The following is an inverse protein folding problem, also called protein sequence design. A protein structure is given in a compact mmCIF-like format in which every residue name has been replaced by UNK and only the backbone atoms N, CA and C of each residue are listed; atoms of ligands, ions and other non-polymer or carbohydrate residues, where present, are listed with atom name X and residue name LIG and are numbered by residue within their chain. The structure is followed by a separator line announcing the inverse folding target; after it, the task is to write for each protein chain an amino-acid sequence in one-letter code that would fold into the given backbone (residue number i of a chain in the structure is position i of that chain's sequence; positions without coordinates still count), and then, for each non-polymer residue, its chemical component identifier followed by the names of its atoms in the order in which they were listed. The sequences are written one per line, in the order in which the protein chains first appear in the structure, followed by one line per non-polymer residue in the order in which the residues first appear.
data_IF_297898515875
#
_entry.id   IF_297898515875
#
_cell.length_a   1.000
_cell.length_b   1.000
_cell.length_c   1.000
_cell.angle_alpha   90.00
_cell.angle_beta   90.00
_cell.angle_gamma   90.00
#
_symmetry.space_group_name_H-M   'P 1'
#
loop_
_entity.id
_entity.type
_entity.pdbx_description
1 polymer ?
#
# COMPACT_ATOMS: atom_id res chain seq x y z
N UNK A 1 -2.81 -7.16 17.10
CA UNK A 1 -2.76 -6.84 16.11
C UNK A 1 -1.46 -7.22 15.26
N UNK A 2 -1.20 -7.48 14.60
CA UNK A 2 -0.08 -7.48 13.61
C UNK A 2 1.29 -6.98 12.98
N UNK A 3 2.02 -7.59 13.04
CA UNK A 3 2.98 -6.49 12.48
C UNK A 3 3.05 -5.77 11.50
N UNK A 4 2.36 -6.10 10.28
CA UNK A 4 1.24 -6.07 8.87
C UNK A 4 0.89 -5.11 8.91
N UNK A 5 0.01 -5.30 10.17
CA UNK A 5 -1.09 -4.02 10.66
C UNK A 5 -0.62 -2.38 11.17
N UNK A 6 0.99 -2.77 12.24
CA UNK A 6 1.09 -1.87 12.75
C UNK A 6 2.04 -1.38 11.67
N UNK A 7 2.85 -1.68 10.88
CA UNK A 7 3.19 -1.21 9.65
C UNK A 7 2.31 -0.38 8.55
N UNK A 8 1.47 -0.86 8.42
CA UNK A 8 0.38 -0.31 7.56
C UNK A 8 0.04 1.24 8.23
N UNK A 9 -0.30 0.95 9.62
CA UNK A 9 -1.02 2.32 10.69
C UNK A 9 0.21 3.32 10.31
N UNK A 10 1.12 2.82 10.87
CA UNK A 10 2.29 3.92 10.80
C UNK A 10 3.01 4.42 9.69
N UNK A 11 3.29 3.50 8.43
CA UNK A 11 3.81 4.24 7.52
C UNK A 11 2.86 3.80 5.91
N UNK A 12 1.69 3.55 6.41
CA UNK A 12 0.94 3.16 4.94
C UNK A 12 -0.31 4.11 5.30
N UNK A 13 -0.64 4.35 5.81
CA UNK A 13 -2.26 5.21 5.87
C UNK A 13 -1.78 6.72 6.45
N UNK A 14 -1.21 6.95 6.79
CA UNK A 14 -0.49 8.53 6.39
C UNK A 14 -0.92 8.81 5.26
N UNK A 15 -0.88 8.17 4.06
CA UNK A 15 -1.04 8.47 2.76
C UNK A 15 -2.90 7.82 2.02
N UNK A 16 -2.40 6.19 2.74
CA UNK A 16 -3.44 5.43 2.03
C UNK A 16 -4.69 5.85 2.51
N UNK A 17 -4.72 6.79 4.11
CA UNK A 17 -5.46 6.11 4.86
C UNK A 17 -5.55 4.83 5.69
N UNK A 18 -6.52 5.09 6.94
CA UNK A 18 -6.55 3.81 7.77
C UNK A 18 -7.78 2.57 7.17
N UNK A 19 -8.88 3.16 6.44
CA UNK A 19 -9.31 2.03 5.23
C UNK A 19 -8.85 2.41 3.99
N UNK A 20 -7.70 2.50 3.67
CA UNK A 20 -7.07 2.29 2.30
C UNK A 20 -7.96 3.28 1.18
N UNK A 21 -8.50 4.29 1.61
CA UNK A 21 -9.58 4.99 0.46
C UNK A 21 -8.50 6.04 0.01
N UNK A 22 -7.37 6.19 -0.53
CA UNK A 22 -6.73 7.08 -0.81
C UNK A 22 -6.78 8.53 -0.17
N UNK A 23 -6.91 8.87 1.36
CA UNK A 23 -7.39 9.79 1.75
C UNK A 23 -6.68 9.90 3.04
N UNK A 24 -5.75 9.42 3.23
CA UNK A 24 -4.67 10.06 4.49
C UNK A 24 -4.57 10.97 4.63
N UNK A 25 -4.31 11.91 5.59
CA UNK A 25 -3.82 13.66 5.98
C UNK A 25 -3.04 13.72 5.01
N UNK A 26 -1.46 12.97 4.60
CA UNK A 26 -0.82 13.57 3.85
C UNK A 26 -1.30 13.44 2.04
N UNK A 27 -2.92 12.55 1.84
CA UNK A 27 -3.49 12.43 0.46
C UNK A 27 -3.91 13.68 0.41
N UNK A 28 -4.30 15.09 0.55
CA UNK A 28 -4.61 16.07 0.53
C UNK A 28 -3.45 16.38 -0.31
N UNK A 29 -2.01 16.62 -0.08
CA UNK A 29 -1.14 17.29 -0.96
C UNK A 29 -0.56 16.68 -2.06
N UNK A 30 -0.99 15.49 -2.31
CA UNK A 30 -0.30 14.93 -2.98
C UNK A 30 -1.47 15.06 -4.69
N UNK A 31 -0.43 15.03 -5.94
CA UNK A 31 -1.27 14.85 -6.76
C UNK A 31 -0.43 14.01 -8.00
N UNK A 32 -0.95 12.86 -8.38
CA UNK A 32 -2.29 12.62 -8.08
C UNK A 32 -2.55 11.78 -6.68
N UNK A 33 -3.29 11.73 -6.19
CA UNK A 33 -3.84 11.55 -5.14
C UNK A 33 -3.79 10.18 -5.12
N UNK A 34 -2.85 9.48 -3.62
CA UNK A 34 -2.62 7.55 -3.39
C UNK A 34 -4.14 7.03 -3.92
N UNK A 35 -4.06 6.19 -4.50
CA UNK A 35 -5.17 5.20 -5.22
C UNK A 35 -5.65 4.59 -3.97
N UNK A 36 -7.34 4.30 -4.10
CA UNK A 36 -8.11 3.87 -3.14
C UNK A 36 -7.72 2.35 -3.63
N UNK A 37 -7.52 1.62 -2.17
CA UNK A 37 -7.81 -0.02 -2.37
C UNK A 37 -9.58 -0.25 -2.43
N UNK A 38 -10.10 0.64 -2.43
CA UNK A 38 -11.68 -0.44 -2.23
C UNK A 38 -12.12 -0.17 -3.45
N UNK A 39 -11.16 0.05 -4.32
CA UNK A 39 -11.54 0.41 -5.99
C UNK A 39 -11.31 -2.08 -6.74
N UNK A 40 -12.51 -1.74 -6.94
CA UNK A 40 -12.31 -3.56 -7.02
C UNK A 40 -11.89 -3.82 -8.47
N UNK A 41 -12.08 -3.05 -9.31
CA UNK A 41 -11.97 -3.05 -10.45
C UNK A 41 -10.12 -3.42 -10.28
N UNK A 42 -9.92 -2.14 -10.00
CA UNK A 42 -8.02 -2.15 -9.79
C UNK A 42 -7.67 -3.29 -9.22
N UNK A 43 -8.57 -3.84 -7.84
CA UNK A 43 -8.29 -5.04 -7.31
C UNK A 43 -7.93 -6.50 -8.26
N UNK A 44 -8.66 -6.46 -9.14
CA UNK A 44 -8.80 -7.47 -10.52
C UNK A 44 -7.41 -7.27 -11.46
N UNK A 45 -7.43 -6.10 -11.42
CA UNK A 45 -6.39 -5.66 -12.67
C UNK A 45 -5.09 -5.78 -11.82
N UNK A 46 -4.18 -6.02 -10.34
CA UNK A 46 -3.12 -5.78 -10.10
C UNK A 46 -3.07 -7.42 -9.30
N UNK A 47 -1.48 -7.84 -9.88
CA UNK A 47 -1.29 -9.41 -8.97
C UNK A 47 -0.95 -8.85 -7.81
N UNK A 48 -0.59 -9.66 -6.96
CA UNK A 48 -0.11 -9.83 -5.22
C UNK A 48 0.85 -9.61 -5.16
N UNK A 49 2.04 -10.01 -6.32
CA UNK A 49 3.09 -9.40 -6.84
C UNK A 49 3.76 -8.49 -6.95
N UNK A 50 2.59 -7.87 -7.87
CA UNK A 50 2.66 -6.44 -8.35
C UNK A 50 2.73 -5.26 -7.04
N UNK A 51 1.73 -5.91 -6.10
CA UNK A 51 1.59 -4.76 -4.47
C UNK A 51 3.07 -5.18 -3.50
N UNK A 52 3.21 -6.14 -3.62
CA UNK A 52 4.47 -6.78 -2.26
C UNK A 52 5.59 -6.03 -3.40
N UNK A 53 5.98 -5.82 -4.54
CA UNK A 53 7.16 -5.15 -5.36
C UNK A 53 6.91 -3.63 -4.86
N UNK A 54 5.70 -2.79 -5.21
CA UNK A 54 5.97 -1.86 -4.55
C UNK A 54 5.86 -1.41 -3.04
N UNK A 55 5.50 -2.49 -2.54
CA UNK A 55 5.96 -2.01 -0.69
C UNK A 55 7.01 -1.87 -0.75
N UNK A 56 7.57 -2.84 -1.38
CA UNK A 56 9.39 -3.08 -1.00
C UNK A 56 9.80 -1.87 -1.79
N UNK A 57 9.47 -1.96 -2.99
CA UNK A 57 11.23 -1.09 -3.82
C UNK A 57 9.97 0.27 -4.54
N UNK A 58 8.77 0.59 -3.63
CA UNK A 58 8.26 1.87 -3.62
C UNK A 58 7.71 2.59 -5.35
N UNK A 59 7.33 3.47 -5.40
CA UNK A 59 6.33 3.92 -6.24
C UNK A 59 7.26 4.17 -7.38
N UNK A 60 8.09 4.89 -7.37
CA UNK A 60 9.25 4.96 -8.28
C UNK A 60 9.23 3.88 -9.45
N UNK A 61 9.90 2.68 -8.52
CA UNK A 61 10.04 1.61 -9.18
C UNK A 61 8.67 0.48 -10.00
N UNK A 62 7.85 1.29 -9.74
CA UNK A 62 6.41 0.49 -10.48
C UNK A 62 5.82 1.88 -11.33
N UNK A 63 6.54 2.67 -11.72
CA UNK A 63 5.81 3.77 -12.09
C UNK A 63 5.10 4.84 -11.83
N UNK A 64 4.93 4.92 -10.31
CA UNK A 64 3.83 5.76 -9.85
C UNK A 64 4.84 6.49 -9.19
N UNK A 65 4.00 7.73 -8.10
CA UNK A 65 4.85 8.64 -7.45
C UNK A 65 5.90 8.26 -6.96
N UNK A 66 7.39 9.40 -6.96
CA UNK A 66 8.27 8.65 -6.26
C UNK A 66 7.75 9.16 -4.69
N UNK A 67 7.06 9.80 -4.47
CA UNK A 67 6.82 10.42 -2.86
C UNK A 67 6.16 8.62 -2.10
N UNK A 68 5.78 7.62 -2.84
CA UNK A 68 5.93 7.12 -2.19
C UNK A 68 6.83 6.36 -2.02
N UNK A 69 7.59 6.07 -0.90
CA UNK A 69 9.18 5.63 -0.27
C UNK A 69 9.29 4.07 -0.72
N UNK A 70 9.98 3.60 -0.73
CA UNK A 70 10.40 2.19 -0.67
C UNK A 70 10.61 1.81 0.63
N UNK A 71 10.27 0.29 1.13
CA UNK A 71 10.82 -0.15 2.31
C UNK A 71 11.43 -1.10 2.28
N UNK A 72 12.56 -1.04 2.25
CA UNK A 72 13.83 -1.84 2.03
C UNK A 72 13.51 -2.54 3.46
N UNK A 73 13.53 -2.34 4.35
CA UNK A 73 13.60 -3.34 5.47
C UNK A 73 13.19 -4.39 5.08
N UNK A 74 11.75 -4.45 4.74
CA UNK A 74 10.63 -5.51 4.29
C UNK A 74 11.36 -6.36 3.02
N UNK A 75 12.49 -6.11 2.95
CA UNK A 75 13.34 -7.14 1.48
C UNK A 75 13.49 -8.65 2.53
N UNK A 76 13.65 -8.27 3.81
CA UNK A 76 14.51 -9.39 4.64
C UNK A 76 13.12 -10.08 5.00
N UNK A 77 11.62 -9.74 5.09
CA UNK A 77 10.58 -9.88 5.79
C UNK A 77 9.37 -10.59 4.91
N UNK A 78 9.89 -11.15 3.77
CA UNK A 78 8.69 -12.20 2.94
C UNK A 78 7.45 -12.43 3.80
N UNK A 79 7.19 -12.60 4.93
CA UNK A 79 5.91 -12.91 5.44
C UNK A 79 5.03 -12.01 5.93
N UNK A 80 6.17 -10.83 5.98
CA UNK A 80 5.16 -9.29 6.44
C UNK A 80 4.38 -8.44 5.81
N UNK A 81 5.47 -9.16 4.37
CA UNK A 81 4.89 -8.58 3.26
C UNK A 81 3.62 -9.01 2.69
N UNK A 82 3.60 -10.46 2.52
CA UNK A 82 2.71 -11.17 2.44
C UNK A 82 1.55 -10.65 3.15
N UNK A 83 1.35 -10.83 4.39
CA UNK A 83 0.49 -9.88 5.26
C UNK A 83 0.20 -8.65 5.11
N UNK A 84 0.79 -7.77 4.78
CA UNK A 84 0.74 -6.55 3.97
C UNK A 84 -0.63 -6.75 2.98
N UNK A 85 0.22 -7.63 1.91
CA UNK A 85 -0.53 -7.62 0.37
C UNK A 85 -2.05 -8.12 1.09
N UNK A 86 -2.26 -8.97 1.80
CA UNK A 86 -3.27 -9.66 1.94
C UNK A 86 -4.47 -8.17 3.06
N UNK A 87 -3.77 -7.72 3.55
CA UNK A 87 -4.16 -6.79 4.52
C UNK A 87 -4.37 -5.66 3.23
N UNK A 88 -4.06 -5.47 2.35
CA UNK A 88 -4.54 -4.32 1.37
C UNK A 88 -5.94 -5.07 0.50
N UNK A 89 -5.69 -6.01 -0.02
CA UNK A 89 -6.70 -7.08 -0.71
C UNK A 89 -7.83 -7.03 -0.19
N UNK A 90 -8.15 -7.04 1.26
CA UNK A 90 -9.10 -7.03 2.29
C UNK A 90 -9.70 -5.59 1.96
N UNK A 91 -9.06 -4.50 1.95
CA UNK A 91 -9.91 -3.42 1.97
C UNK A 91 -11.07 -2.86 0.37
N UNK A 92 -10.58 -4.41 -0.83
CA UNK A 92 -11.13 -4.50 -1.86
C UNK A 92 -12.54 -5.25 -1.79
N UNK A 93 -12.44 -5.74 -0.55
CA UNK A 93 -13.90 -6.73 -0.58
C UNK A 93 -14.42 -6.00 0.71
N UNK A 94 -14.75 -4.63 1.34
CA UNK A 94 -15.31 -4.03 2.22
C UNK A 94 -16.34 -3.48 2.03
#
# INVERSE_FOLDING_TARGET
MGEADMIFNTRCATCHGPQGKGDGAAAAALNPKPRSFADAEWQKTVTDEHIGTVIVKGGAAAGKSPLMAPNPDLEAKPEVVKALVARVRKLGGS
#
